data_IF_656278565601
#
_entry.id   IF_656278565601
#
_cell.length_a   1.000
_cell.length_b   1.000
_cell.length_c   1.000
_cell.angle_alpha   90.00
_cell.angle_beta   90.00
_cell.angle_gamma   90.00
#
_symmetry.space_group_name_H-M   'P 1'
#
loop_
_entity.id
_entity.type
_entity.pdbx_description
1 polymer ?
#
# COMPACT_ATOMS: atom_id res chain seq x y z
N UNK A 1 3.07 -6.05 -4.47
CA UNK A 1 2.11 -4.98 -5.20
C UNK A 1 2.07 -5.00 -6.91
N UNK A 2 3.03 -5.16 -7.99
CA UNK A 2 2.70 -5.41 -9.09
C UNK A 2 1.67 -6.31 -9.60
N UNK A 3 1.21 -7.26 -8.95
CA UNK A 3 0.48 -8.43 -9.15
C UNK A 3 -0.97 -8.03 -8.83
N UNK A 4 -1.11 -7.32 -7.98
CA UNK A 4 -2.03 -6.91 -7.04
C UNK A 4 -2.70 -5.63 -8.11
N UNK A 5 -2.08 -4.50 -8.79
CA UNK A 5 -2.23 -3.76 -9.77
C UNK A 5 -2.43 -3.83 -11.23
N UNK A 6 -2.05 -4.82 -11.62
CA UNK A 6 -2.36 -6.38 -13.04
C UNK A 6 -3.80 -6.41 -12.70
N UNK A 7 -4.02 -7.04 -11.93
CA UNK A 7 -5.38 -7.78 -11.39
C UNK A 7 -6.55 -6.73 -11.17
N UNK A 8 -6.36 -5.81 -10.72
CA UNK A 8 -7.10 -4.13 -10.20
C UNK A 8 -7.31 -3.31 -11.60
N UNK A 9 -6.25 -3.66 -12.86
CA UNK A 9 -6.40 -2.92 -14.09
C UNK A 9 -5.04 -1.53 -13.75
N UNK A 10 -4.76 -1.09 -12.77
CA UNK A 10 -4.40 -0.17 -12.58
C UNK A 10 -3.05 0.72 -13.66
N UNK A 11 -2.95 1.69 -14.14
CA UNK A 11 -1.96 1.88 -14.94
C UNK A 11 -0.28 1.91 -14.79
N UNK A 12 -0.48 1.45 -13.46
CA UNK A 12 1.31 1.98 -12.91
C UNK A 12 2.13 0.54 -13.38
N UNK A 13 3.30 0.82 -13.80
CA UNK A 13 4.18 0.24 -14.55
C UNK A 13 5.06 -0.03 -12.89
N UNK A 14 5.71 -1.28 -13.23
CA UNK A 14 6.90 -1.89 -12.01
C UNK A 14 8.34 -0.47 -12.50
N UNK A 15 8.43 -0.13 -12.76
CA UNK A 15 9.13 1.26 -12.98
C UNK A 15 8.79 1.99 -11.20
N UNK A 16 7.26 2.44 -11.57
CA UNK A 16 6.37 3.85 -10.77
C UNK A 16 6.30 2.62 -9.37
N UNK A 17 6.19 1.38 -8.98
CA UNK A 17 6.06 0.63 -7.94
C UNK A 17 7.83 0.57 -7.66
N UNK A 18 8.72 0.68 -7.95
CA UNK A 18 10.55 0.74 -7.95
C UNK A 18 10.38 2.11 -7.25
N UNK A 19 10.14 3.35 -7.63
CA UNK A 19 10.37 4.56 -7.31
C UNK A 19 9.69 4.59 -6.34
N UNK A 20 8.63 4.18 -6.41
CA UNK A 20 7.80 4.58 -4.61
C UNK A 20 8.15 3.86 -3.59
N UNK A 21 8.47 2.53 -3.96
CA UNK A 21 9.37 1.94 -2.58
C UNK A 21 10.73 2.46 -2.62
N UNK A 22 11.40 3.41 -3.41
CA UNK A 22 13.00 3.60 -3.05
C UNK A 22 12.66 5.45 -2.30
N UNK A 23 11.40 5.65 -1.74
CA UNK A 23 11.07 7.68 -1.73
C UNK A 23 10.36 6.98 -0.22
N UNK A 24 9.31 5.95 -0.42
CA UNK A 24 8.73 6.13 0.54
C UNK A 24 9.08 4.25 1.42
N UNK A 25 7.83 4.24 2.47
CA UNK A 25 7.46 2.99 3.06
C UNK A 25 6.43 2.48 3.33
N UNK A 26 6.61 1.00 2.66
CA UNK A 26 5.68 0.35 2.26
C UNK A 26 4.75 -0.89 3.41
N UNK A 27 3.45 -0.85 3.48
CA UNK A 27 3.01 -2.23 4.36
C UNK A 27 2.66 -2.89 3.30
N UNK A 28 2.52 -4.44 3.94
CA UNK A 28 2.08 -5.64 2.89
C UNK A 28 1.05 -6.66 4.32
N UNK A 29 0.17 -6.51 3.53
CA UNK A 29 -1.27 -7.51 4.32
C UNK A 29 -1.22 -8.85 3.35
N UNK A 30 -0.48 -9.75 4.50
CA UNK A 30 -0.67 -11.19 3.91
C UNK A 30 -1.94 -11.84 4.44
N UNK A 31 -2.76 -12.64 3.92
CA UNK A 31 -2.97 -13.70 3.95
C UNK A 31 -2.93 -15.34 4.18
N UNK A 32 -2.61 -16.12 5.18
CA UNK A 32 -2.43 -17.28 4.53
C UNK A 32 -1.01 -17.22 3.31
N UNK A 33 0.38 -16.52 4.01
CA UNK A 33 1.12 -16.58 2.57
C UNK A 33 0.69 -16.03 1.34
N UNK A 34 0.20 -15.28 1.30
CA UNK A 34 -0.87 -14.58 -0.13
C UNK A 34 -0.52 -12.93 0.88
N UNK A 35 -0.02 -12.35 -0.75
CA UNK A 35 -0.39 -10.83 -0.54
C UNK A 35 -1.45 -11.02 -1.11
N UNK A 36 -2.73 -10.09 -0.08
CA UNK A 36 -3.61 -9.21 -0.82
C UNK A 36 -4.01 -8.17 -0.21
N UNK A 37 -3.03 -7.24 0.04
CA UNK A 37 -2.86 -5.87 -0.15
C UNK A 37 -1.66 -5.28 0.25
N UNK A 38 -1.69 -4.31 -0.62
CA UNK A 38 -0.44 -3.00 -0.06
C UNK A 38 -0.85 -1.54 0.24
N UNK A 39 0.30 -0.55 0.47
CA UNK A 39 0.01 0.23 0.78
C UNK A 39 1.01 1.62 1.32
N UNK A 40 1.26 2.30 0.54
CA UNK A 40 2.60 3.14 0.97
C UNK A 40 2.41 4.67 1.77
N UNK A 41 3.45 4.85 2.12
CA UNK A 41 3.58 6.34 2.87
C UNK A 41 4.99 7.02 2.42
N UNK A 42 4.77 8.52 2.34
CA UNK A 42 6.22 9.26 1.93
C UNK A 42 6.15 10.08 3.00
N UNK A 43 6.99 10.59 4.09
CA UNK A 43 7.07 11.14 4.97
C UNK A 43 8.09 12.63 4.45
N UNK A 44 7.03 14.05 4.29
CA UNK A 44 7.63 15.25 5.09
C UNK A 44 7.81 15.56 5.53
N UNK A 45 9.51 15.26 5.97
CA UNK A 45 9.74 16.20 8.01
C UNK A 45 9.33 15.87 8.50
N UNK A 46 8.73 16.14 10.03
CA UNK A 46 8.26 15.40 11.03
C UNK A 46 6.55 15.56 11.44
N UNK A 47 5.96 16.43 10.73
CA UNK A 47 4.68 16.59 10.60
C UNK A 47 3.78 16.19 9.98
N UNK A 48 4.57 15.56 8.55
CA UNK A 48 3.29 15.22 7.52
C UNK A 48 3.58 13.92 7.02
N UNK A 49 2.93 13.32 6.08
CA UNK A 49 2.83 12.03 5.56
C UNK A 49 2.34 12.06 4.29
N UNK A 50 2.10 11.57 2.96
CA UNK A 50 1.15 11.05 2.05
C UNK A 50 1.42 9.80 2.01
N UNK A 51 -0.27 8.85 2.30
CA UNK A 51 -0.22 8.15 2.41
C UNK A 51 -1.27 7.81 0.92
N UNK A 52 -0.87 6.56 0.08
CA UNK A 52 -1.05 6.08 -1.25
C UNK A 52 -0.79 4.78 -2.08
N UNK A 53 -1.29 4.65 -2.84
CA UNK A 53 -0.85 2.96 -3.43
C UNK A 53 -0.91 2.26 -2.53
N UNK A 54 -2.93 2.20 -1.96
CA UNK A 54 -3.33 1.64 -1.37
C UNK A 54 -4.37 0.64 -1.93
N UNK A 55 -4.14 -0.63 -2.24
CA UNK A 55 -4.92 -1.43 -3.00
C UNK A 55 -4.98 -2.97 -2.13
N UNK A 56 -6.29 -3.41 -2.36
CA UNK A 56 -6.49 -5.01 -1.77
C UNK A 56 -7.42 -5.61 -3.41
N UNK A 57 -6.66 -6.90 -3.46
CA UNK A 57 -7.17 -8.06 -4.19
C UNK A 57 -8.58 -8.11 -4.23
N UNK A 58 -9.19 -7.96 -5.15
CA UNK A 58 -10.88 -8.02 -5.49
C UNK A 58 -11.52 -9.35 -4.72
N UNK A 59 -10.50 -10.28 -4.20
CA UNK A 59 -10.75 -11.78 -3.54
C UNK A 59 -11.07 -10.79 -1.99
N UNK A 60 -10.56 -9.52 -1.56
CA UNK A 60 -10.60 -9.73 -0.44
C UNK A 60 -11.13 -8.02 0.07
N UNK A 61 -11.89 -7.64 -0.97
CA UNK A 61 -13.03 -6.64 -1.03
C UNK A 61 -13.90 -6.99 0.12
N UNK A 62 -14.64 -5.56 0.61
CA UNK A 62 -15.66 -5.52 1.13
C UNK A 62 -15.48 -5.77 2.81
N UNK A 63 -13.85 -6.54 2.91
CA UNK A 63 -13.70 -6.74 4.39
C UNK A 63 -12.92 -5.67 5.21
N UNK A 64 -12.91 -4.27 4.88
CA UNK A 64 -12.06 -3.48 5.64
C UNK A 64 -10.78 -3.58 5.56
N UNK A 65 -9.80 -4.60 4.67
CA UNK A 65 -8.87 -4.67 4.36
C UNK A 65 -8.16 -2.80 4.05
N UNK A 66 -8.81 -2.19 3.35
CA UNK A 66 -8.14 -1.17 3.46
C UNK A 66 -7.83 0.23 4.54
N UNK A 67 -9.13 -0.21 5.16
CA UNK A 67 -8.85 0.48 6.10
C UNK A 67 -7.81 0.31 7.55
N UNK A 68 -7.40 -1.81 7.42
CA UNK A 68 -6.37 -1.55 8.05
C UNK A 68 -5.07 -1.37 7.33
N UNK A 69 -4.97 -1.38 6.12
CA UNK A 69 -3.88 -0.86 5.67
C UNK A 69 -3.10 0.16 5.88
N UNK A 70 -4.63 1.57 5.94
CA UNK A 70 -4.76 2.87 5.92
C UNK A 70 -4.28 3.18 7.22
N UNK A 71 -4.64 2.73 8.28
CA UNK A 71 -4.44 2.71 9.72
C UNK A 71 -2.94 2.29 10.25
N UNK A 72 -2.69 0.79 9.30
CA UNK A 72 -1.52 1.04 9.76
C UNK A 72 -0.45 1.44 8.96
N UNK A 73 -0.53 2.72 7.87
CA UNK A 73 -0.14 3.42 7.47
C UNK A 73 0.30 4.59 8.98
N UNK A 74 -0.97 5.12 9.30
CA UNK A 74 -0.98 6.09 9.72
C UNK A 74 -0.08 6.11 11.10
N UNK A 75 -0.53 4.77 11.89
CA UNK A 75 0.86 4.11 12.95
C UNK A 75 1.92 4.27 12.89
N UNK A 76 2.47 3.41 11.34
CA UNK A 76 4.18 4.01 10.47
C UNK A 76 4.64 5.43 10.46
N UNK A 77 3.51 6.25 10.32
CA UNK A 77 3.87 7.49 10.05
C UNK A 77 4.01 8.81 11.07
N UNK A 78 3.10 8.05 12.75
CA UNK A 78 3.08 8.36 14.00
C UNK A 78 4.37 8.60 14.30
N UNK A 79 5.20 9.90 15.05
CA UNK A 79 6.84 9.91 14.67
C UNK A 79 6.31 10.37 16.55
#
# INVERSE_FOLDING_TARGET
ALKLSQEMGWPYRQEDWEFAVTVGNGLVLERAGQVIGTAMSWNYGQAYATAGMIIVTGSAQGGGNGSRLFDGLLQATDG
#
